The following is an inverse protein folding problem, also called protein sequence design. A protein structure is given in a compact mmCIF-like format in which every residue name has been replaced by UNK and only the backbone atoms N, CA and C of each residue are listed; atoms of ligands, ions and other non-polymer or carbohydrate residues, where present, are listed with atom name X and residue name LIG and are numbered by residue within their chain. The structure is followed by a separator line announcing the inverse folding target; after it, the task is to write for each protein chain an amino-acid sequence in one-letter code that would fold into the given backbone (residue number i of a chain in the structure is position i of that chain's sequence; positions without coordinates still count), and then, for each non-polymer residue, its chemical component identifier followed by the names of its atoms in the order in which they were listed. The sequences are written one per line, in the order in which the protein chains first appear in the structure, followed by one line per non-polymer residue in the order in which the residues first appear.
data_IF_298261633170
#
_entry.id   IF_298261633170
#
_cell.length_a   1.000
_cell.length_b   1.000
_cell.length_c   1.000
_cell.angle_alpha   90.00
_cell.angle_beta   90.00
_cell.angle_gamma   90.00
#
_symmetry.space_group_name_H-M   'P 1'
#
loop_
_entity.id
_entity.type
_entity.pdbx_description
1 polymer ?
#
# COMPACT_ATOMS: atom_id res chain seq x y z
N UNK A 1 2.83 10.15 -27.07
CA UNK A 1 1.43 9.46 -26.93
C UNK A 1 2.32 8.28 -25.85
N UNK A 2 2.55 8.28 -24.76
CA UNK A 2 2.35 7.05 -23.65
C UNK A 2 1.55 6.10 -23.39
N UNK A 3 1.95 4.76 -24.10
CA UNK A 3 0.59 4.07 -23.90
C UNK A 3 0.63 3.82 -22.39
N UNK A 4 -0.84 3.73 -22.05
CA UNK A 4 -1.37 3.64 -20.16
C UNK A 4 -0.90 2.13 -20.65
N UNK A 5 -0.29 1.73 -19.00
CA UNK A 5 -0.24 0.59 -18.74
C UNK A 5 -0.94 0.42 -17.72
N UNK A 6 -2.00 -0.76 -17.75
CA UNK A 6 -2.86 -1.68 -16.40
C UNK A 6 -2.47 -2.57 -16.02
N UNK A 7 -2.34 -2.47 -14.74
CA UNK A 7 -2.52 -3.32 -13.71
C UNK A 7 -2.17 -5.20 -13.84
N UNK A 8 -3.04 -5.31 -15.43
CA UNK A 8 -2.97 -6.65 -15.70
C UNK A 8 -1.88 -7.27 -15.59
N UNK A 9 -1.59 -8.31 -15.02
CA UNK A 9 -0.11 -8.66 -15.12
C UNK A 9 1.03 -8.18 -14.44
N UNK A 10 1.12 -7.61 -14.02
CA UNK A 10 2.16 -6.40 -13.54
C UNK A 10 2.91 -6.93 -12.47
N UNK A 11 2.31 -7.63 -11.27
CA UNK A 11 3.00 -8.30 -10.56
C UNK A 11 3.34 -9.35 -10.72
N UNK A 12 2.72 -10.55 -11.86
CA UNK A 12 3.06 -11.27 -12.42
C UNK A 12 4.71 -11.86 -13.13
N UNK A 13 5.17 -10.38 -13.46
CA UNK A 13 5.91 -9.80 -14.20
C UNK A 13 6.88 -9.18 -13.52
N UNK A 14 6.84 -9.54 -12.27
CA UNK A 14 8.19 -8.67 -11.31
C UNK A 14 8.96 -9.63 -11.03
N UNK A 15 10.37 -9.69 -11.30
CA UNK A 15 11.48 -10.22 -10.83
C UNK A 15 11.76 -10.36 -9.72
N UNK A 16 11.71 -11.63 -9.15
CA UNK A 16 11.64 -11.97 -7.49
C UNK A 16 13.45 -11.35 -7.31
N UNK A 17 13.04 -10.28 -6.16
CA UNK A 17 14.60 -10.31 -6.05
C UNK A 17 15.01 -11.42 -5.00
N UNK A 18 16.28 -12.13 -5.28
CA UNK A 18 16.85 -13.14 -4.65
C UNK A 18 17.45 -12.83 -3.03
N UNK A 19 17.65 -11.50 -2.87
CA UNK A 19 18.86 -11.57 -2.41
C UNK A 19 18.55 -9.86 -1.43
N UNK A 20 18.32 -9.95 -0.01
CA UNK A 20 17.83 -8.82 0.83
C UNK A 20 18.10 -7.48 0.62
N UNK A 21 19.48 -7.89 0.63
CA UNK A 21 21.36 -7.00 0.75
C UNK A 21 20.74 -5.83 -0.64
N UNK A 22 20.19 -6.37 -1.63
CA UNK A 22 19.52 -6.00 -3.13
C UNK A 22 18.77 -4.64 -3.00
N UNK A 23 18.12 -4.52 -1.75
CA UNK A 23 16.86 -3.97 -2.02
C UNK A 23 17.01 -2.86 -1.94
N UNK A 24 18.00 -1.86 -1.56
CA UNK A 24 18.78 -0.52 -1.54
C UNK A 24 19.10 -0.27 -3.29
N UNK A 25 18.71 -1.35 -4.25
CA UNK A 25 19.17 -1.27 -5.83
C UNK A 25 18.14 -0.16 -6.61
N UNK A 26 18.31 1.33 -7.08
CA UNK A 26 17.12 1.51 -7.62
C UNK A 26 16.85 0.79 -8.98
N UNK A 27 17.35 0.49 -9.29
CA UNK A 27 17.08 -0.27 -10.87
C UNK A 27 16.78 -1.41 -10.63
N UNK A 28 16.49 -2.47 -9.68
CA UNK A 28 15.39 -3.45 -9.55
C UNK A 28 13.89 -3.00 -9.54
N UNK A 29 13.28 -1.64 -9.01
CA UNK A 29 12.39 -1.35 -9.10
C UNK A 29 11.78 -0.67 -10.29
N UNK A 30 10.06 -1.72 -10.51
CA UNK A 30 9.47 -1.05 -11.25
C UNK A 30 8.63 0.35 -11.34
N UNK A 31 8.51 1.21 -12.24
CA UNK A 31 7.13 2.10 -12.05
C UNK A 31 6.25 1.52 -11.88
N UNK A 32 4.91 2.08 -11.47
CA UNK A 32 4.08 1.64 -11.16
C UNK A 32 2.99 1.76 -11.98
N UNK A 33 1.80 0.75 -12.01
CA UNK A 33 0.89 0.88 -13.38
C UNK A 33 0.02 2.54 -12.94
N UNK A 34 -0.15 2.96 -13.74
CA UNK A 34 -1.36 3.87 -13.90
C UNK A 34 -2.50 4.15 -13.37
N UNK A 35 -3.21 3.01 -13.17
CA UNK A 35 -4.30 2.73 -12.31
C UNK A 35 -4.30 2.51 -11.39
N UNK A 36 -2.89 2.47 -10.89
CA UNK A 36 -2.60 2.44 -9.27
C UNK A 36 -2.93 3.41 -8.33
N UNK A 37 -3.07 3.55 -7.12
CA UNK A 37 -3.77 4.38 -6.24
C UNK A 37 -3.39 3.87 -4.82
N UNK A 38 -2.59 5.22 -4.40
CA UNK A 38 -1.87 5.20 -2.80
C UNK A 38 -3.05 5.87 -1.85
N UNK A 39 -2.97 5.62 -1.04
CA UNK A 39 -4.22 5.13 -0.26
C UNK A 39 -3.80 6.00 1.46
N UNK A 40 -3.18 7.03 1.75
CA UNK A 40 -3.11 7.48 3.76
C UNK A 40 -3.88 7.72 3.96
N UNK A 41 -3.71 7.08 5.76
CA UNK A 41 -5.10 7.31 6.74
C UNK A 41 -3.90 7.65 7.83
N UNK A 42 -4.73 8.97 8.06
CA UNK A 42 -3.53 9.54 9.22
C UNK A 42 -4.33 9.17 11.10
N UNK A 43 -4.05 8.56 11.98
CA UNK A 43 -4.51 8.44 13.37
C UNK A 43 -3.98 9.83 14.03
N UNK A 44 -4.94 10.88 14.41
CA UNK A 44 -4.00 11.80 15.24
C UNK A 44 -4.02 11.39 16.66
N UNK A 45 -2.70 11.81 17.35
CA UNK A 45 -2.39 11.29 18.75
C UNK A 45 -1.62 9.85 18.63
N UNK A 46 -2.04 9.33 17.73
CA UNK A 46 -2.13 7.49 17.98
C UNK A 46 -0.52 7.09 18.55
N UNK A 47 0.84 7.97 18.46
CA UNK A 47 1.62 7.49 19.49
C UNK A 47 1.72 7.83 21.05
N UNK A 48 1.01 8.82 21.33
CA UNK A 48 0.52 8.60 22.53
C UNK A 48 -0.80 7.88 23.01
N UNK A 49 -1.61 7.41 22.33
CA UNK A 49 -2.62 6.15 22.20
C UNK A 49 -2.09 4.82 22.20
N UNK A 50 -1.05 4.30 21.42
CA UNK A 50 -0.09 3.57 21.72
C UNK A 50 0.40 3.05 22.75
N UNK A 51 1.06 4.41 23.73
CA UNK A 51 1.99 4.67 24.99
C UNK A 51 1.32 4.27 26.11
N UNK A 52 -0.62 4.82 26.06
CA UNK A 52 -1.45 4.26 26.84
C UNK A 52 -2.25 2.85 26.58
N UNK A 53 -1.47 2.24 26.22
CA UNK A 53 -1.82 0.55 25.75
C UNK A 53 -2.93 0.43 24.24
N UNK A 54 -3.84 1.68 23.47
CA UNK A 54 -4.40 1.70 22.70
C UNK A 54 -3.90 1.05 21.41
N UNK A 55 -3.07 0.18 21.50
CA UNK A 55 -2.40 0.16 20.29
C UNK A 55 -3.63 -0.97 18.63
N UNK A 56 -4.23 -1.58 19.57
CA UNK A 56 -5.37 -2.51 18.93
C UNK A 56 -6.35 -1.73 18.48
N UNK A 57 -6.82 0.00 19.00
CA UNK A 57 -7.88 0.44 18.98
C UNK A 57 -7.28 1.54 17.42
N UNK A 58 -5.79 1.90 17.75
CA UNK A 58 -5.34 3.06 16.70
C UNK A 58 -4.76 1.65 15.58
N UNK A 59 -4.76 0.31 15.49
CA UNK A 59 -4.85 -0.33 14.08
C UNK A 59 -6.14 -0.52 13.94
N UNK A 60 -7.24 -0.70 14.61
CA UNK A 60 -8.77 -1.15 14.21
C UNK A 60 -9.28 0.49 13.30
N UNK A 61 -8.73 1.40 14.15
CA UNK A 61 -8.89 3.02 12.84
C UNK A 61 -8.72 2.90 11.69
N UNK A 62 -6.70 2.41 11.90
CA UNK A 62 -6.79 1.71 10.36
C UNK A 62 -7.41 0.90 9.21
N UNK A 63 -7.48 -0.27 10.22
CA UNK A 63 -8.32 -0.90 9.22
C UNK A 63 -9.68 -0.55 8.18
N UNK A 64 -10.37 -0.14 9.51
CA UNK A 64 -11.44 0.13 8.99
C UNK A 64 -11.33 1.37 8.30
N UNK A 65 -10.63 2.20 7.80
CA UNK A 65 -9.82 3.65 7.02
C UNK A 65 -10.00 2.48 5.68
N UNK A 66 -9.05 1.80 5.81
CA UNK A 66 -9.03 0.45 4.45
C UNK A 66 -10.25 0.03 3.96
N UNK A 67 -11.10 -0.60 4.67
CA UNK A 67 -12.32 -1.17 4.94
C UNK A 67 -13.67 -0.16 3.59
N UNK A 68 -13.87 1.31 5.03
CA UNK A 68 -14.12 2.27 4.29
C UNK A 68 -13.85 2.45 2.94
N UNK A 69 -12.43 2.10 2.28
CA UNK A 69 -12.36 2.67 0.75
C UNK A 69 -12.64 1.36 0.03
N UNK A 70 -12.32 0.09 0.11
CA UNK A 70 -12.84 -0.77 -0.40
C UNK A 70 -14.21 -0.58 -0.79
N UNK A 71 -15.05 -0.59 0.46
CA UNK A 71 -16.43 -0.20 0.29
C UNK A 71 -17.23 0.76 -0.41
N UNK A 72 -16.32 1.62 -0.86
CA UNK A 72 -16.72 3.11 -1.61
C UNK A 72 -16.02 2.83 -3.22
N UNK A 73 -14.94 1.71 -3.61
CA UNK A 73 -15.21 1.60 -4.72
C UNK A 73 -15.25 0.85 -5.30
N UNK A 74 -16.41 -0.57 -4.99
CA UNK A 74 -16.84 -1.22 -5.72
C UNK A 74 -16.11 -2.75 -5.36
N UNK A 75 -15.29 -2.45 -4.21
CA UNK A 75 -14.18 -3.59 -4.35
C UNK A 75 -13.12 -3.61 -4.98
N UNK A 76 -11.73 -3.46 -4.67
CA UNK A 76 -10.31 -3.80 -5.64
C UNK A 76 -10.45 -5.11 -6.52
N UNK A 77 -10.49 -5.30 -7.96
CA UNK A 77 -10.07 -6.28 -8.45
C UNK A 77 -8.97 -7.19 -8.19
#
# INVERSE_FOLDING_TARGET
MTRRANSAGFYAGLAVLPEFERFGEPGLYRELPDDWSVIVCDVASSTEAVARGAYKTVNMIGAASIMAVLNVSGGVD
#
